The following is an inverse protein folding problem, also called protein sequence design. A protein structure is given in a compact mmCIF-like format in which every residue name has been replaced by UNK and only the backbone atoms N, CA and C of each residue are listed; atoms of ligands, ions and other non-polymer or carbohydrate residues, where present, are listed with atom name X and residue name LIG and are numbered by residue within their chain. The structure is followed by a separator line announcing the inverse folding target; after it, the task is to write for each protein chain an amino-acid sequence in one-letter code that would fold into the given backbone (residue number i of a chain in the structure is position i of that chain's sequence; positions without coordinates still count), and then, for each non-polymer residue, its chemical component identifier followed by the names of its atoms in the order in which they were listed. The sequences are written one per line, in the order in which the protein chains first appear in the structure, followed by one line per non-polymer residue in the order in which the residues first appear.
data_IF_976766839587
#
_entry.id   IF_976766839587
#
_cell.length_a   1.000
_cell.length_b   1.000
_cell.length_c   1.000
_cell.angle_alpha   90.00
_cell.angle_beta   90.00
_cell.angle_gamma   90.00
#
_symmetry.space_group_name_H-M   'P 1'
#
loop_
_entity.id
_entity.type
_entity.pdbx_description
1 polymer ?
#
# COMPACT_ATOMS: atom_id res chain seq x y z
N UNK A 1 20.69 -21.46 -1.61
CA UNK A 1 19.59 -20.57 -1.11
C UNK A 1 18.34 -21.00 -1.69
N UNK A 2 17.27 -22.32 -1.75
CA UNK A 2 16.36 -22.80 -2.81
C UNK A 2 15.10 -21.68 -1.69
N UNK A 3 14.78 -20.26 -1.92
CA UNK A 3 13.90 -19.57 -1.75
C UNK A 3 12.33 -19.67 -2.27
N UNK A 4 12.30 -21.16 -2.17
CA UNK A 4 10.84 -21.66 -2.68
C UNK A 4 10.18 -21.85 -2.10
N UNK A 5 8.81 -21.01 -2.10
CA UNK A 5 7.50 -21.48 -1.32
C UNK A 5 6.30 -21.76 -1.80
N UNK A 6 5.27 -22.42 -1.24
CA UNK A 6 4.21 -22.32 -1.82
C UNK A 6 3.23 -21.73 -1.58
N UNK A 7 2.24 -20.81 -2.82
CA UNK A 7 1.36 -19.48 -2.68
C UNK A 7 0.52 -20.08 -3.95
N UNK A 8 -1.26 -20.25 -3.33
CA UNK A 8 -2.06 -20.96 -3.64
C UNK A 8 -1.69 -22.42 -4.54
N UNK A 9 -1.12 -23.40 -4.05
CA UNK A 9 -0.91 -24.92 -4.56
C UNK A 9 0.22 -24.65 -5.46
N UNK A 10 0.84 -23.48 -5.65
CA UNK A 10 2.07 -23.28 -6.74
C UNK A 10 3.49 -23.40 -6.12
N UNK A 11 4.50 -23.46 -6.50
CA UNK A 11 5.53 -23.77 -5.89
C UNK A 11 6.18 -22.57 -6.71
N UNK A 12 6.83 -21.74 -6.09
CA UNK A 12 7.48 -20.55 -6.72
C UNK A 12 8.80 -20.27 -6.08
N UNK A 13 9.59 -19.64 -7.13
CA UNK A 13 10.90 -19.82 -6.99
C UNK A 13 10.98 -18.13 -6.23
N UNK A 14 11.39 -17.42 -5.07
CA UNK A 14 11.54 -16.26 -4.95
C UNK A 14 12.38 -15.26 -6.38
N UNK A 15 13.80 -16.38 -5.98
CA UNK A 15 14.49 -15.22 -7.29
C UNK A 15 14.43 -15.15 -8.21
N UNK A 16 12.81 -15.79 -8.90
CA UNK A 16 12.87 -15.94 -10.08
C UNK A 16 12.19 -14.51 -10.53
N UNK A 17 11.12 -14.18 -9.20
CA UNK A 17 10.30 -12.72 -9.29
C UNK A 17 11.36 -11.92 -9.26
N UNK A 18 12.06 -11.82 -8.37
CA UNK A 18 13.37 -11.20 -8.06
C UNK A 18 13.82 -10.40 -9.38
N UNK A 19 14.52 -11.77 -9.76
CA UNK A 19 15.00 -11.43 -11.38
C UNK A 19 14.53 -10.52 -12.15
N UNK A 20 13.29 -10.83 -12.55
CA UNK A 20 12.41 -10.12 -13.15
C UNK A 20 11.79 -9.16 -12.89
N UNK A 21 12.12 -8.51 -11.52
CA UNK A 21 11.34 -7.09 -11.14
C UNK A 21 12.80 -6.34 -11.26
N UNK A 22 14.17 -6.85 -11.16
CA UNK A 22 15.24 -6.82 -11.22
C UNK A 22 15.75 -6.37 -12.64
N UNK A 23 15.08 -6.54 -13.82
CA UNK A 23 14.80 -5.34 -15.32
C UNK A 23 14.35 -4.64 -15.24
N UNK A 24 13.71 -4.09 -14.28
CA UNK A 24 13.11 -2.78 -14.30
C UNK A 24 13.90 -1.41 -14.06
N UNK A 25 14.38 -0.90 -14.99
CA UNK A 25 15.80 0.67 -14.86
C UNK A 25 15.38 1.14 -13.90
N UNK A 26 14.05 1.44 -12.93
CA UNK A 26 14.03 2.07 -11.91
C UNK A 26 13.84 1.01 -10.66
N UNK A 27 14.38 0.39 -10.49
CA UNK A 27 14.67 -0.72 -9.31
C UNK A 27 16.18 -0.43 -9.03
N UNK A 28 16.23 -0.09 -8.18
CA UNK A 28 17.71 -0.25 -7.01
C UNK A 28 18.09 -1.48 -6.51
N UNK A 29 16.91 -1.78 -5.18
CA UNK A 29 17.03 -3.43 -4.83
C UNK A 29 15.39 -3.84 -4.67
N UNK A 30 15.74 -5.46 -4.91
CA UNK A 30 13.75 -5.88 -4.17
C UNK A 30 14.44 -7.04 -3.63
N UNK A 31 13.22 -7.11 -2.44
CA UNK A 31 13.07 -8.80 -2.11
C UNK A 31 11.52 -9.13 -2.11
N UNK A 32 11.83 -10.36 -2.28
CA UNK A 32 9.98 -11.33 -2.19
C UNK A 32 10.00 -12.09 -1.81
N UNK A 33 9.05 -11.93 -0.97
CA UNK A 33 8.39 -13.10 0.33
C UNK A 33 7.22 -13.31 0.20
N UNK A 34 6.85 -14.63 0.97
CA UNK A 34 6.06 -15.07 1.34
C UNK A 34 5.03 -14.48 2.44
N UNK A 35 3.83 -13.86 2.16
CA UNK A 35 3.04 -13.56 3.39
C UNK A 35 1.50 -14.16 3.27
N UNK A 36 0.81 -14.49 4.28
CA UNK A 36 -0.61 -14.54 4.85
C UNK A 36 -1.53 -13.42 4.14
N UNK A 37 -2.32 -13.10 3.77
CA UNK A 37 -2.80 -12.12 3.41
C UNK A 37 -4.43 -12.31 2.96
N UNK A 38 -5.44 -11.96 4.25
CA UNK A 38 -7.21 -12.44 4.38
C UNK A 38 -6.90 -14.04 4.88
N UNK A 39 -6.09 -14.53 4.96
CA UNK A 39 -5.85 -16.46 4.92
C UNK A 39 -5.22 -17.27 4.18
N UNK A 40 -4.87 -16.40 2.54
CA UNK A 40 -4.23 -17.20 1.40
C UNK A 40 -2.96 -16.68 1.59
N UNK A 41 -2.41 -17.67 1.13
CA UNK A 41 -0.50 -17.15 0.98
C UNK A 41 -0.99 -15.97 -0.44
N UNK A 42 0.28 -15.16 -0.57
CA UNK A 42 0.40 -14.23 -1.39
C UNK A 42 1.71 -14.07 -1.81
N UNK A 43 2.33 -13.48 -2.15
CA UNK A 43 3.96 -12.54 -2.89
C UNK A 43 3.75 -11.32 -2.59
N UNK A 44 4.77 -10.66 -1.65
CA UNK A 44 4.72 -9.15 -0.90
C UNK A 44 6.26 -8.88 -1.66
N UNK A 45 6.19 -7.74 -2.32
CA UNK A 45 7.32 -7.35 -2.80
C UNK A 45 7.65 -6.20 -1.97
N UNK A 46 8.97 -5.99 -1.75
CA UNK A 46 9.69 -4.98 -0.64
C UNK A 46 10.74 -4.69 -1.60
N UNK A 47 10.67 -3.42 -1.67
CA UNK A 47 11.72 -2.36 -3.28
C UNK A 47 12.38 -1.28 -2.71
N UNK A 48 13.05 -0.77 -3.15
CA UNK A 48 14.13 0.73 -3.31
C UNK A 48 13.52 0.89 -4.55
N UNK A 49 13.23 2.16 -4.91
CA UNK A 49 13.31 2.26 -6.29
C UNK A 49 14.00 3.81 -6.59
N UNK A 50 15.03 3.89 -7.68
CA UNK A 50 15.15 5.41 -8.10
C UNK A 50 14.56 5.92 -8.31
N UNK A 51 14.46 7.15 -8.07
CA UNK A 51 14.17 8.77 -8.42
C UNK A 51 12.90 8.88 -9.91
N UNK A 52 13.71 8.10 -10.78
CA UNK A 52 12.85 7.52 -12.07
C UNK A 52 12.14 6.34 -12.50
N UNK A 53 11.59 5.79 -11.36
CA UNK A 53 10.78 4.48 -11.53
C UNK A 53 9.83 4.85 -10.05
N UNK A 54 8.30 4.04 -10.55
CA UNK A 54 7.20 4.40 -9.90
C UNK A 54 6.79 2.76 -10.05
N UNK A 55 6.09 2.73 -8.47
CA UNK A 55 5.52 1.42 -8.07
C UNK A 55 4.69 0.81 -9.38
N UNK A 56 3.76 1.86 -9.87
CA UNK A 56 2.67 1.37 -10.81
C UNK A 56 3.20 1.04 -12.34
N UNK A 57 4.80 1.60 -12.64
CA UNK A 57 5.47 1.25 -13.51
C UNK A 57 5.84 -0.55 -13.40
N UNK A 58 6.61 -0.43 -12.05
CA UNK A 58 7.14 -1.48 -11.69
C UNK A 58 6.04 -3.17 -11.83
N UNK A 59 4.97 -2.32 -11.39
CA UNK A 59 3.57 -3.64 -11.10
C UNK A 59 3.22 -4.20 -12.90
N UNK A 60 3.46 -2.76 -13.95
CA UNK A 60 2.92 -2.93 -15.32
C UNK A 60 3.87 -4.04 -15.73
N UNK A 61 5.66 -3.64 -15.44
CA UNK A 61 6.64 -4.13 -16.01
C UNK A 61 6.30 -6.10 -15.38
N UNK A 62 6.11 -6.21 -14.12
CA UNK A 62 5.88 -7.48 -13.25
C UNK A 62 4.58 -8.28 -14.37
N UNK A 63 3.23 -7.43 -14.43
CA UNK A 63 1.92 -8.01 -15.09
C UNK A 63 2.70 -8.82 -16.81
N UNK A 64 3.34 -7.72 -17.27
CA UNK A 64 3.60 -8.03 -18.62
C UNK A 64 4.95 -9.28 -18.51
N UNK A 65 5.55 -9.81 -17.55
CA UNK A 65 6.53 -10.66 -17.72
C UNK A 65 6.35 -12.01 -16.84
N UNK A 66 5.42 -12.05 -15.50
CA UNK A 66 5.32 -13.01 -14.71
C UNK A 66 3.80 -13.30 -14.77
N UNK A 67 3.56 -14.76 -14.71
CA UNK A 67 2.30 -15.61 -14.65
C UNK A 67 1.60 -14.80 -13.72
N UNK A 68 0.44 -15.42 -13.79
CA UNK A 68 -0.65 -14.13 -12.26
C UNK A 68 0.08 -14.79 -11.02
N UNK A 69 0.19 -16.29 -10.99
CA UNK A 69 0.40 -16.43 -9.61
C UNK A 69 1.55 -16.67 -9.22
N UNK A 70 2.53 -15.82 -10.14
CA UNK A 70 3.87 -15.35 -9.60
C UNK A 70 3.93 -13.78 -9.13
N UNK A 71 2.90 -13.16 -9.35
CA UNK A 71 2.74 -11.36 -9.17
C UNK A 71 2.80 -11.08 -7.67
N UNK A 72 3.54 -10.45 -7.55
CA UNK A 72 3.24 -9.74 -6.09
C UNK A 72 1.71 -9.40 -5.86
N UNK A 73 1.31 -9.13 -4.69
CA UNK A 73 0.13 -8.92 -4.38
C UNK A 73 0.03 -7.37 -4.12
N UNK A 74 1.41 -7.00 -3.01
CA UNK A 74 1.94 -5.94 -2.50
C UNK A 74 3.11 -5.38 -2.95
N UNK A 75 3.38 -3.90 -2.54
CA UNK A 75 4.84 -3.57 -3.41
C UNK A 75 4.76 -2.96 -2.82
N UNK A 76 5.54 -2.28 -1.45
CA UNK A 76 6.09 -1.58 -0.20
C UNK A 76 7.39 -0.86 -0.61
N UNK A 77 7.80 0.34 -0.67
CA UNK A 77 8.77 1.06 -1.36
C UNK A 77 9.41 1.20 0.05
N UNK A 78 10.98 0.92 0.34
CA UNK A 78 11.86 1.13 1.63
C UNK A 78 13.12 1.99 0.61
N UNK A 79 13.41 3.23 1.78
CA UNK A 79 14.75 3.61 1.67
C UNK A 79 15.73 2.90 1.57
N UNK A 80 15.94 1.87 2.32
CA UNK A 80 16.86 0.32 2.03
C UNK A 80 16.49 -0.98 2.35
N UNK A 81 16.69 -1.73 2.30
CA UNK A 81 16.49 -3.15 2.08
C UNK A 81 17.25 -3.60 3.58
N UNK A 82 16.58 -3.62 4.71
CA UNK A 82 17.36 -4.68 5.88
C UNK A 82 18.19 -5.48 5.76
N UNK A 83 19.65 -5.70 6.19
CA UNK A 83 20.50 -6.15 5.82
C UNK A 83 20.54 -6.80 7.27
N UNK A 84 21.58 -8.35 7.60
CA UNK A 84 21.48 -8.98 8.59
C UNK A 84 23.05 -8.68 9.12
N UNK A 85 23.89 -8.06 10.12
CA UNK A 85 24.94 -7.82 10.52
C UNK A 85 26.09 -8.56 9.42
N UNK A 86 25.85 -9.62 8.58
CA UNK A 86 26.42 -10.26 7.74
C UNK A 86 26.19 -9.81 6.20
N UNK A 87 25.55 -8.40 6.22
CA UNK A 87 24.75 -8.28 4.97
C UNK A 87 24.50 -8.71 3.87
N UNK A 88 23.73 -9.92 4.39
CA UNK A 88 22.41 -10.60 3.89
C UNK A 88 21.06 -10.35 4.28
N UNK A 89 20.42 -10.31 3.62
CA UNK A 89 18.88 -9.53 3.39
C UNK A 89 18.15 -10.49 4.62
N UNK A 90 18.12 -9.39 5.65
CA UNK A 90 16.96 -9.82 6.59
C UNK A 90 15.63 -9.88 6.62
N UNK A 91 15.25 -10.67 6.02
CA UNK A 91 13.88 -11.16 5.38
C UNK A 91 12.70 -11.32 6.95
N UNK A 92 13.58 -11.64 8.10
CA UNK A 92 12.92 -11.83 9.08
C UNK A 92 11.76 -10.40 9.38
N UNK A 93 13.03 -9.05 9.66
CA UNK A 93 12.55 -7.32 10.13
C UNK A 93 11.84 -7.06 8.54
N UNK A 94 11.94 -7.99 7.34
CA UNK A 94 10.73 -8.00 5.96
C UNK A 94 9.14 -8.42 6.56
N UNK A 95 9.21 -8.99 7.17
CA UNK A 95 8.23 -9.86 8.08
C UNK A 95 7.49 -9.40 9.05
N UNK A 96 7.84 -8.46 10.24
CA UNK A 96 7.59 -8.03 11.00
C UNK A 96 6.58 -6.77 10.33
N UNK A 97 5.47 -6.18 10.95
CA UNK A 97 5.32 -4.90 10.67
C UNK A 97 5.79 -4.13 11.43
N UNK A 98 7.30 -3.68 10.19
CA UNK A 98 8.32 -2.56 10.87
C UNK A 98 7.76 -1.56 10.57
N UNK A 99 7.41 -1.06 12.21
CA UNK A 99 7.57 0.20 12.48
C UNK A 99 8.31 0.87 11.55
N UNK A 100 7.81 2.19 10.72
CA UNK A 100 8.80 2.69 10.09
C UNK A 100 9.50 3.33 10.57
N UNK A 101 10.82 2.39 10.96
CA UNK A 101 12.51 3.27 11.00
C UNK A 101 12.87 4.14 10.15
N UNK A 102 12.66 5.30 10.49
CA UNK A 102 13.49 6.33 9.70
C UNK A 102 11.91 7.25 9.60
N UNK A 103 11.40 7.86 10.03
CA UNK A 103 10.69 9.34 9.87
C UNK A 103 11.40 10.20 9.86
N UNK A 104 11.76 10.73 8.21
CA UNK A 104 12.09 12.32 8.63
C UNK A 104 11.82 12.91 9.71
N UNK A 105 12.02 14.45 9.97
CA UNK A 105 11.39 15.22 10.60
C UNK A 105 10.44 15.69 9.59
N UNK A 106 9.11 15.35 10.46
CA UNK A 106 8.01 16.14 9.14
C UNK A 106 8.03 17.55 8.95
N UNK A 107 7.75 17.74 7.62
CA UNK A 107 7.40 18.79 7.82
C UNK A 107 5.82 19.51 8.08
N UNK A 108 5.49 20.36 8.68
CA UNK A 108 4.11 20.67 9.10
C UNK A 108 3.03 20.80 7.66
N UNK A 109 3.66 20.07 6.79
CA UNK A 109 2.51 19.62 5.42
C UNK A 109 1.71 18.19 5.83
N UNK A 110 3.01 17.59 6.54
CA UNK A 110 2.36 15.75 6.56
C UNK A 110 1.62 15.39 7.79
N UNK A 111 1.09 16.76 8.48
CA UNK A 111 0.34 15.91 9.56
C UNK A 111 -1.43 15.97 9.41
N UNK A 112 -1.82 15.66 10.04
CA UNK A 112 -3.53 15.44 8.88
C UNK A 112 -3.91 16.98 9.74
N UNK A 113 -4.74 17.61 8.97
CA UNK A 113 -5.56 19.01 9.14
C UNK A 113 -6.83 18.93 9.22
N UNK A 114 -7.73 18.11 8.41
CA UNK A 114 -9.05 17.96 9.06
C UNK A 114 -9.34 16.61 10.01
N UNK A 115 -10.64 16.61 10.05
CA UNK A 115 -11.35 15.76 10.82
C UNK A 115 -11.53 14.15 10.13
N UNK A 116 -11.51 14.70 8.87
CA UNK A 116 -11.74 13.64 7.67
C UNK A 116 -10.75 12.99 7.18
N UNK A 117 -9.33 13.87 7.33
CA UNK A 117 -7.76 13.39 7.00
C UNK A 117 -7.39 12.15 8.37
N UNK A 118 -7.80 12.59 9.51
CA UNK A 118 -7.47 11.46 10.88
C UNK A 118 -8.33 10.61 10.97
N UNK A 119 -9.70 10.53 10.24
CA UNK A 119 -10.38 9.59 10.32
C UNK A 119 -10.27 8.76 9.23
N UNK A 120 -9.79 8.88 7.76
CA UNK A 120 -8.88 8.25 6.90
C UNK A 120 -7.90 7.41 7.38
N UNK A 121 -7.08 7.99 7.70
CA UNK A 121 -6.09 7.50 8.23
C UNK A 121 -6.04 6.14 9.47
N UNK A 122 -6.88 6.36 10.08
CA UNK A 122 -7.34 5.62 11.48
C UNK A 122 -8.07 4.44 10.79
N UNK A 123 -8.96 4.62 9.71
CA UNK A 123 -9.76 3.60 9.30
C UNK A 123 -8.76 2.76 8.22
N UNK A 124 -7.74 3.76 7.49
CA UNK A 124 -6.77 2.56 6.63
C UNK A 124 -5.96 2.11 7.36
N UNK A 125 -5.12 2.56 8.18
CA UNK A 125 -4.58 1.86 9.27
C UNK A 125 -5.01 0.60 9.91
N UNK A 126 -6.38 0.41 10.23
CA UNK A 126 -7.36 -0.79 11.16
C UNK A 126 -7.68 -1.61 9.56
N UNK A 127 -7.63 -1.38 8.48
CA UNK A 127 -7.85 -2.32 7.03
C UNK A 127 -6.52 -2.56 6.77
N UNK A 128 -5.65 -2.08 6.84
CA UNK A 128 -4.51 -2.55 6.36
C UNK A 128 -3.59 -3.09 7.15
N UNK A 129 -4.08 -2.56 8.50
CA UNK A 129 -3.24 -3.30 9.63
C UNK A 129 -1.71 -2.72 9.87
N UNK A 130 -1.79 -1.72 9.70
CA UNK A 130 -0.24 -1.17 9.72
C UNK A 130 -0.57 0.44 10.65
N UNK A 131 0.82 1.41 10.61
CA UNK A 131 0.59 2.60 11.72
C UNK A 131 1.50 3.29 11.38
N UNK A 132 1.08 4.50 11.20
CA UNK A 132 2.16 5.98 11.31
C UNK A 132 1.39 6.37 9.51
N UNK A 133 0.04 5.91 9.27
CA UNK A 133 -0.06 6.62 8.05
C UNK A 133 -0.22 8.33 8.01
N UNK A 134 0.03 8.98 7.02
CA UNK A 134 -0.05 10.36 6.62
C UNK A 134 -0.62 10.41 5.48
N UNK A 135 -1.51 11.64 5.52
CA UNK A 135 -2.11 12.50 4.70
C UNK A 135 -2.09 11.87 3.42
N UNK A 136 -0.51 12.15 3.04
CA UNK A 136 -0.25 12.15 1.83
C UNK A 136 0.07 10.93 1.27
N UNK A 137 -0.11 9.68 2.22
CA UNK A 137 0.78 8.43 2.10
C UNK A 137 -1.22 7.92 1.14
N UNK A 138 -0.14 6.92 -0.24
CA UNK A 138 -1.32 6.31 -1.10
C UNK A 138 -1.47 5.07 -0.45
N UNK A 139 -3.37 4.78 -0.22
CA UNK A 139 -3.64 4.01 -0.03
C UNK A 139 -3.11 2.64 -0.41
N UNK A 140 -2.83 2.49 -2.02
CA UNK A 140 -2.49 1.21 -2.56
C UNK A 140 -1.38 0.62 -2.49
N UNK A 141 -0.21 1.77 -2.49
CA UNK A 141 1.05 1.47 -2.43
C UNK A 141 1.33 1.68 -0.93
N UNK A 142 0.22 1.68 0.03
CA UNK A 142 0.82 1.45 2.11
C UNK A 142 -0.15 -0.06 1.91
N UNK A 143 -0.30 -1.00 0.51
CA UNK A 143 -0.76 -1.95 0.66
C UNK A 143 -2.72 -2.61 0.06
N UNK A 144 -3.22 -1.61 -0.19
CA UNK A 144 -4.22 -1.56 -0.36
C UNK A 144 -4.92 -2.25 -1.31
N UNK A 145 -5.87 -2.67 -2.08
CA UNK A 145 -6.63 -3.49 -3.07
C UNK A 145 -8.26 -3.04 -2.88
N UNK A 146 -8.50 -3.54 -3.92
CA UNK A 146 -10.34 -3.79 -4.15
C UNK A 146 -11.10 -4.22 -2.95
N UNK A 147 -10.61 -4.81 -2.28
CA UNK A 147 -12.01 -5.48 -1.23
C UNK A 147 -11.24 -4.53 0.03
N UNK A 148 -9.83 -4.08 0.57
CA UNK A 148 -9.62 -3.12 1.51
C UNK A 148 -10.10 -2.22 1.46
N UNK A 149 -10.30 -1.48 -0.01
CA UNK A 149 -10.81 0.02 -0.44
C UNK A 149 -12.44 -0.01 0.00
N UNK A 150 -13.15 -1.47 -0.74
CA UNK A 150 -14.81 -1.37 -0.23
C UNK A 150 -15.00 -1.98 1.19
N UNK A 151 -13.90 -2.01 2.43
CA UNK A 151 -13.92 -2.44 3.97
C UNK A 151 -13.96 -0.67 4.13
N UNK A 152 -12.88 -0.10 3.38
CA UNK A 152 -12.74 1.67 3.31
C UNK A 152 -13.77 2.32 3.75
N UNK A 153 -14.97 1.85 2.71
CA UNK A 153 -15.70 2.71 2.35
C UNK A 153 -16.99 2.51 3.21
N UNK A 154 -16.99 0.71 3.72
CA UNK A 154 -17.98 0.81 4.49
C UNK A 154 -17.93 1.00 5.99
N UNK A 155 -16.47 0.92 6.12
CA UNK A 155 -16.32 1.42 7.47
C UNK A 155 -16.55 3.17 7.44
N UNK A 156 -16.64 4.24 6.33
CA UNK A 156 -16.44 5.51 6.47
C UNK A 156 -18.44 5.32 7.10
N UNK A 157 -18.92 4.38 6.09
CA UNK A 157 -20.43 4.90 5.96
C UNK A 157 -21.24 4.67 7.36
N UNK A 158 -20.49 3.69 8.28
CA UNK A 158 -20.55 3.26 9.59
C UNK A 158 -19.91 4.01 10.43
N UNK A 159 -19.15 4.85 10.58
CA UNK A 159 -18.18 5.59 11.41
C UNK A 159 -18.91 7.14 11.63
N UNK A 160 -19.07 7.65 10.09
CA UNK A 160 -19.53 9.08 9.79
C UNK A 160 -20.79 9.07 8.89
N UNK A 161 -21.65 8.06 8.81
CA UNK A 161 -22.80 7.66 8.06
C UNK A 161 -22.50 8.47 6.53
N UNK A 162 -21.24 8.27 5.51
CA UNK A 162 -20.72 9.00 4.67
C UNK A 162 -20.60 8.07 3.75
N UNK A 163 -21.31 8.13 2.91
CA UNK A 163 -21.09 7.50 1.33
C UNK A 163 -20.39 7.98 0.35
N UNK A 164 -19.42 7.29 -0.08
CA UNK A 164 -18.67 7.61 -1.69
C UNK A 164 -18.44 6.53 -2.38
N UNK A 165 -18.53 7.07 -3.41
CA UNK A 165 -18.76 5.86 -4.84
C UNK A 165 -17.57 4.80 -4.55
N UNK A 166 -17.19 3.66 -4.81
CA UNK A 166 -15.96 3.62 -5.19
C UNK A 166 -15.01 4.09 -5.73
N UNK A 167 -15.48 4.27 -6.43
CA UNK A 167 -14.49 4.83 -8.01
C UNK A 167 -13.55 6.45 -7.39
N UNK A 168 -14.19 6.77 -6.37
CA UNK A 168 -13.12 8.04 -5.61
C UNK A 168 -12.50 6.93 -4.92
N UNK A 169 -12.30 6.10 -4.35
CA UNK A 169 -11.13 5.74 -3.73
C UNK A 169 -9.80 5.43 -4.73
N UNK A 170 -10.39 4.88 -6.10
CA UNK A 170 -9.36 4.96 -7.04
C UNK A 170 -8.99 5.89 -7.76
N UNK A 171 -9.97 7.07 -7.38
CA UNK A 171 -9.57 8.28 -8.70
C UNK A 171 -8.57 9.15 -7.67
N UNK A 172 -8.65 9.06 -6.34
CA UNK A 172 -8.06 9.97 -4.82
C UNK A 172 -7.08 8.53 -4.37
N UNK A 173 -6.48 7.98 -4.77
CA UNK A 173 -5.98 7.04 -3.98
C UNK A 173 -4.92 7.46 -2.69
N UNK A 174 -4.59 8.64 -2.59
CA UNK A 174 -3.76 9.97 -1.41
C UNK A 174 -5.06 9.83 -0.39
N UNK A 175 -4.50 9.77 0.79
CA UNK A 175 -5.62 9.51 1.80
C UNK A 175 -6.02 11.36 2.13
N UNK A 176 -5.64 11.95 1.76
CA UNK A 176 -5.59 13.94 1.78
C UNK A 176 -6.69 14.24 0.44
N UNK A 177 -6.35 13.40 -0.65
CA UNK A 177 -7.18 13.86 -1.63
C UNK A 177 -8.44 13.45 -1.42
N UNK A 178 -8.20 11.84 -1.06
CA UNK A 178 -9.56 11.22 -1.04
C UNK A 178 -10.62 12.19 0.27
N UNK A 179 -9.77 12.91 1.68
CA UNK A 179 -10.29 13.66 2.50
C UNK A 179 -11.16 14.62 1.71
N UNK A 180 -10.53 15.19 1.09
CA UNK A 180 -10.87 16.91 0.25
C UNK A 180 -12.65 16.06 -0.87
N UNK A 181 -12.09 15.28 -0.81
CA UNK A 181 -13.58 14.51 -2.30
C UNK A 181 -14.78 14.62 -1.16
N UNK A 182 -14.22 13.49 -0.28
CA UNK A 182 -15.24 13.32 1.30
C UNK A 182 -15.82 14.68 1.55
N UNK A 183 -14.90 15.93 2.09
CA UNK A 183 -15.45 16.74 2.75
C UNK A 183 -16.22 17.92 1.81
N UNK A 184 -15.93 17.83 0.40
CA UNK A 184 -16.94 18.95 -0.49
C UNK A 184 -18.31 18.04 -1.19
N UNK A 185 -17.99 16.76 -0.46
CA UNK A 185 -19.72 15.79 -0.57
C UNK A 185 -20.02 16.49 0.19
N UNK A 186 -19.87 16.80 1.59
CA UNK A 186 -20.11 16.65 3.22
C UNK A 186 -20.68 18.60 3.07
N UNK A 187 -20.15 18.97 2.37
CA UNK A 187 -20.21 20.73 1.91
C UNK A 187 -21.28 20.41 0.83
N UNK A 188 -21.80 19.85 -0.37
CA UNK A 188 -23.01 19.95 -1.43
C UNK A 188 -23.83 19.19 -0.41
N UNK A 189 -23.87 18.48 0.44
CA UNK A 189 -25.07 17.88 0.66
C UNK A 189 -25.74 18.86 2.21
N UNK A 190 -24.99 19.48 2.85
CA UNK A 190 -25.54 20.76 3.52
C UNK A 190 -25.63 21.68 3.36
N UNK A 191 -25.56 22.24 2.18
CA UNK A 191 -25.92 23.18 0.96
C UNK A 191 -27.39 23.18 0.42
N UNK A 192 -27.44 21.88 0.50
CA UNK A 192 -28.69 21.15 -0.56
C UNK A 192 -29.96 21.17 0.58
N UNK A 193 -29.48 20.97 2.22
CA UNK A 193 -30.41 20.68 3.08
C UNK A 193 -30.83 21.91 3.35
N UNK A 194 -29.88 23.34 3.48
CA UNK A 194 -30.18 24.44 3.95
C UNK A 194 -30.91 25.01 2.99
N UNK A 195 -30.82 24.74 2.11
CA UNK A 195 -32.03 25.62 0.69
C UNK A 195 -33.32 25.26 0.69
N UNK A 196 -34.10 24.38 2.17
CA UNK A 196 -35.28 24.01 2.11
C UNK A 196 -36.34 24.51 3.78
#
# INVERSE_FOLDING_TARGET
DDQQVKVRGYRIELGEVESVLGEFPGLAECAVIRREQDGDAALAAYVHLTPAGTVQELRAHAEARLPEWMRPSTYTVLDVLPLTPSGKLDRRALTEPTAAVGTPAHDRDDAPRTATEELLIRISEEVLRVEGLRPLDNFFEAGGHSLLAIRVVARLKRNAQLTIPMTAVFENPVLRDLAAYVDDTIRARLASEGSR
#
